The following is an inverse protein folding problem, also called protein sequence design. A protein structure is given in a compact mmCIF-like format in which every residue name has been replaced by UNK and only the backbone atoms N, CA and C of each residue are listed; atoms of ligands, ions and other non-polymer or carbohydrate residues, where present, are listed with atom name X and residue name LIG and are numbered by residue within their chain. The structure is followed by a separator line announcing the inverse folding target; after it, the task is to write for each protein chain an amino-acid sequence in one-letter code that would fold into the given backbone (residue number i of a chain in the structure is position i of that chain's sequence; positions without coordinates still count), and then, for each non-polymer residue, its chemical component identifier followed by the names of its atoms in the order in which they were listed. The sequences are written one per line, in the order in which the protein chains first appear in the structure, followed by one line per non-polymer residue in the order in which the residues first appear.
data_IF_246998895715
#
_entry.id   IF_246998895715
#
_cell.length_a   1.000
_cell.length_b   1.000
_cell.length_c   1.000
_cell.angle_alpha   90.00
_cell.angle_beta   90.00
_cell.angle_gamma   90.00
#
_symmetry.space_group_name_H-M   'P 1'
#
loop_
_entity.id
_entity.type
_entity.pdbx_description
1 polymer ?
#
# COMPACT_ATOMS: atom_id res chain seq x y z
N UNK A 1 9.71 18.29 21.92
CA UNK A 1 9.17 17.88 20.43
C UNK A 1 11.04 17.18 19.98
N UNK A 2 10.80 15.53 19.89
CA UNK A 2 12.31 15.48 19.42
C UNK A 2 11.98 15.38 17.74
N UNK A 3 13.30 15.56 17.10
CA UNK A 3 13.03 16.32 15.55
C UNK A 3 12.63 14.78 14.91
N UNK A 4 11.64 14.57 13.95
CA UNK A 4 11.45 13.42 13.17
C UNK A 4 12.78 12.67 12.04
N UNK A 5 13.10 11.33 12.98
CA UNK A 5 14.69 11.02 12.36
C UNK A 5 14.28 10.98 10.58
N UNK A 6 15.59 11.52 10.22
CA UNK A 6 15.92 11.88 8.75
C UNK A 6 15.21 9.99 8.11
N UNK A 7 14.44 10.18 6.71
CA UNK A 7 14.55 8.87 6.28
C UNK A 7 15.98 8.59 5.97
N UNK A 8 16.33 7.49 6.19
CA UNK A 8 17.18 6.50 5.97
C UNK A 8 17.82 6.48 4.15
N UNK A 9 18.71 7.06 3.30
CA UNK A 9 18.57 6.72 1.84
C UNK A 9 18.47 5.61 1.92
N UNK A 10 17.62 5.00 0.96
CA UNK A 10 17.03 3.45 0.62
C UNK A 10 18.77 3.30 -0.36
N UNK A 11 19.22 1.69 -0.68
CA UNK A 11 20.03 1.83 -1.13
C UNK A 11 19.58 1.86 -3.13
N UNK A 12 20.26 2.30 -3.71
CA UNK A 12 19.96 2.23 -5.08
C UNK A 12 19.77 0.98 -5.52
N UNK A 13 18.86 0.82 -6.37
CA UNK A 13 18.63 -0.38 -7.10
C UNK A 13 18.70 -0.22 -8.05
N UNK A 14 19.52 -0.88 -9.17
CA UNK A 14 20.07 -0.20 -10.29
C UNK A 14 19.44 -0.42 -11.58
N UNK A 15 18.07 -0.76 -11.43
CA UNK A 15 17.18 -1.23 -11.97
C UNK A 15 16.35 0.42 -12.69
N UNK A 16 16.95 0.96 -13.50
CA UNK A 16 17.13 2.39 -14.37
C UNK A 16 15.71 1.70 -15.45
N UNK A 17 14.88 2.31 -15.51
CA UNK A 17 13.90 1.51 -16.75
C UNK A 17 14.42 1.35 -18.65
N UNK A 18 15.49 1.90 -18.57
CA UNK A 18 16.65 2.20 -19.91
C UNK A 18 17.09 0.61 -19.81
N UNK A 19 17.76 0.66 -18.48
CA UNK A 19 18.52 -0.54 -18.58
C UNK A 19 17.93 -2.31 -18.20
N UNK A 20 16.39 -1.95 -18.45
CA UNK A 20 16.43 -3.26 -18.37
C UNK A 20 16.90 -4.76 -19.11
N UNK A 21 16.99 -5.66 -18.46
CA UNK A 21 17.10 -6.72 -19.64
C UNK A 21 15.99 -6.96 -20.24
N UNK A 22 16.03 -7.49 -21.53
CA UNK A 22 15.08 -8.29 -22.24
C UNK A 22 13.77 -9.11 -21.45
N UNK A 23 14.18 -10.04 -20.46
CA UNK A 23 12.94 -10.40 -19.90
C UNK A 23 12.24 -9.70 -18.81
N UNK A 24 12.96 -8.43 -18.28
CA UNK A 24 12.05 -7.35 -17.56
C UNK A 24 11.19 -6.38 -17.91
N UNK A 25 10.23 -6.40 -17.28
CA UNK A 25 8.99 -5.43 -18.18
C UNK A 25 8.61 -4.64 -16.63
N UNK A 26 8.50 -3.37 -16.59
CA UNK A 26 7.66 -1.93 -15.97
C UNK A 26 6.35 -2.23 -15.93
N UNK A 27 5.79 -2.84 -15.09
CA UNK A 27 4.39 -2.92 -14.93
C UNK A 27 4.07 -1.97 -13.61
N UNK A 28 2.00 -1.75 -13.85
CA UNK A 28 1.26 -1.53 -12.93
C UNK A 28 0.88 -2.92 -12.25
N UNK A 29 0.96 -2.53 -11.08
CA UNK A 29 0.37 -3.88 -10.18
C UNK A 29 -1.38 -3.49 -10.11
N UNK A 30 -2.13 -4.57 -10.70
CA UNK A 30 -4.01 -4.27 -10.07
C UNK A 30 -3.85 -4.72 -8.44
N UNK A 31 -5.00 -5.62 -8.39
CA UNK A 31 -5.72 -6.17 -7.23
C UNK A 31 -4.67 -7.24 -7.07
N UNK A 32 -4.82 -7.36 -5.60
CA UNK A 32 -3.96 -8.42 -5.24
C UNK A 32 -4.54 -9.80 -4.94
N UNK A 33 -4.17 -10.82 -5.77
CA UNK A 33 -4.94 -12.09 -6.15
C UNK A 33 -4.98 -13.18 -4.70
N UNK A 34 -4.82 -12.84 -3.95
CA UNK A 34 -4.43 -13.97 -3.04
C UNK A 34 -2.91 -14.58 -3.16
N UNK A 35 -2.82 -15.24 -2.31
CA UNK A 35 -1.39 -16.48 -1.59
C UNK A 35 -0.23 -15.16 -2.34
N UNK A 36 -0.05 -13.81 -2.25
CA UNK A 36 1.14 -13.38 -2.92
C UNK A 36 1.21 -12.81 -4.49
N UNK A 37 0.03 -13.23 -4.97
CA UNK A 37 -0.17 -13.08 -6.58
C UNK A 37 -0.65 -11.81 -6.46
N UNK A 38 -0.22 -10.51 -7.74
CA UNK A 38 -0.74 -9.43 -8.10
C UNK A 38 -0.84 -9.90 -9.31
N UNK A 39 -2.30 -9.50 -10.16
CA UNK A 39 -2.79 -9.32 -11.37
C UNK A 39 -1.92 -7.90 -11.92
N UNK A 40 -1.31 -8.02 -12.83
CA UNK A 40 -0.78 -7.13 -13.90
C UNK A 40 -1.55 -6.80 -15.45
N UNK A 41 -1.13 -6.45 -16.31
CA UNK A 41 -1.19 -5.95 -17.22
C UNK A 41 -0.30 -5.61 -18.55
N UNK A 42 0.07 -6.70 -18.79
CA UNK A 42 1.59 -6.77 -20.04
C UNK A 42 0.79 -7.38 -21.26
N UNK A 43 1.29 -6.35 -22.00
CA UNK A 43 0.74 -6.44 -23.49
C UNK A 43 -0.63 -6.33 -24.04
N UNK A 44 -1.34 -5.69 -23.32
CA UNK A 44 -2.81 -5.77 -23.12
C UNK A 44 -3.69 -6.92 -22.64
N UNK A 45 -2.88 -7.89 -21.93
CA UNK A 45 -3.24 -8.86 -21.33
C UNK A 45 -3.10 -8.88 -19.99
N UNK A 46 -4.22 -9.27 -19.08
CA UNK A 46 -3.99 -9.57 -17.59
C UNK A 46 -3.60 -10.40 -17.20
N UNK A 47 -1.84 -11.03 -16.75
CA UNK A 47 -1.65 -11.58 -16.70
C UNK A 47 -0.76 -11.77 -14.45
N UNK A 48 -1.06 -12.80 -13.94
CA UNK A 48 -0.79 -12.88 -12.59
C UNK A 48 0.81 -13.05 -12.55
N UNK A 49 1.22 -12.41 -11.38
CA UNK A 49 2.64 -12.67 -10.93
C UNK A 49 2.96 -12.60 -9.43
N UNK A 50 4.01 -13.96 -9.19
CA UNK A 50 4.19 -13.97 -8.11
C UNK A 50 5.04 -12.56 -6.91
N UNK A 51 4.58 -12.57 -5.77
CA UNK A 51 5.57 -11.61 -5.33
C UNK A 51 6.63 -12.74 -4.16
N UNK A 52 8.20 -12.82 -4.58
CA UNK A 52 8.87 -13.87 -4.21
C UNK A 52 9.26 -12.73 -2.74
N UNK A 53 9.62 -13.94 -1.84
CA UNK A 53 9.80 -13.78 -0.07
C UNK A 53 10.72 -12.62 -0.22
N UNK A 54 11.61 -12.97 -0.85
CA UNK A 54 12.57 -11.72 -0.97
C UNK A 54 12.23 -10.04 -1.13
N UNK A 55 11.63 -9.83 -1.81
CA UNK A 55 10.81 -8.39 -2.44
C UNK A 55 9.91 -8.04 -1.20
N UNK A 56 9.03 -9.14 -0.92
CA UNK A 56 8.08 -8.87 0.48
C UNK A 56 8.43 -8.66 1.15
N UNK A 57 9.71 -8.88 2.30
CA UNK A 57 10.65 -8.11 3.32
C UNK A 57 11.14 -6.61 3.01
N UNK A 58 11.38 -6.23 2.18
CA UNK A 58 11.80 -4.98 1.55
C UNK A 58 11.03 -3.87 0.84
N UNK A 59 10.10 -4.38 0.34
CA UNK A 59 9.14 -3.19 -0.43
C UNK A 59 7.70 -4.03 0.21
N UNK A 60 6.65 -2.87 -0.19
CA UNK A 60 4.84 -3.16 -0.25
C UNK A 60 4.55 -3.04 -1.28
N UNK A 61 3.61 -3.82 -1.34
CA UNK A 61 3.06 -3.46 -2.87
C UNK A 61 1.49 -3.74 -2.59
N UNK A 62 0.93 -2.47 -2.81
CA UNK A 62 -0.19 -1.98 -2.90
C UNK A 62 -0.32 -2.26 -4.38
N UNK A 63 -1.95 -2.30 -4.67
CA UNK A 63 -2.77 -1.32 -5.37
C UNK A 63 -2.97 -0.47 -6.21
N UNK A 64 -2.22 0.07 -7.59
CA UNK A 64 -1.83 1.20 -8.75
C UNK A 64 -0.43 1.31 -8.33
N UNK A 65 0.26 0.60 -7.29
CA UNK A 65 1.76 0.93 -6.96
C UNK A 65 2.43 0.61 -8.60
N UNK A 66 3.91 0.89 -8.97
CA UNK A 66 4.68 0.15 -9.94
C UNK A 66 5.66 -0.97 -9.85
N UNK A 67 6.05 -1.83 -10.51
CA UNK A 67 6.99 -2.59 -10.07
C UNK A 67 7.45 -3.36 -11.05
N UNK A 68 8.82 -3.82 -11.13
CA UNK A 68 9.71 -4.50 -12.01
C UNK A 68 8.92 -5.97 -12.08
N UNK A 69 8.86 -6.66 -13.22
CA UNK A 69 8.57 -7.99 -13.13
C UNK A 69 9.22 -8.63 -14.62
N UNK A 70 9.91 -10.23 -13.53
CA UNK A 70 10.39 -10.67 -14.89
C UNK A 70 9.89 -11.97 -15.80
N UNK A 71 9.47 -12.10 -16.79
CA UNK A 71 8.55 -13.31 -17.31
C UNK A 71 9.41 -14.40 -17.41
N UNK A 72 8.41 -15.70 -17.22
CA UNK A 72 9.37 -16.68 -17.28
C UNK A 72 9.45 -17.27 -18.75
N UNK A 73 9.86 -17.60 -19.38
CA UNK A 73 9.84 -17.98 -21.20
C UNK A 73 9.09 -19.43 -21.40
N UNK A 74 8.39 -19.70 -20.49
CA UNK A 74 8.22 -20.72 -20.57
C UNK A 74 6.79 -20.78 -19.67
N UNK A 75 5.40 -19.78 -19.54
CA UNK A 75 4.64 -19.76 -18.75
C UNK A 75 3.76 -20.70 -18.85
N UNK A 76 3.78 -22.08 -18.84
CA UNK A 76 2.72 -23.24 -18.71
C UNK A 76 1.86 -23.18 -17.06
N UNK A 77 1.99 -22.60 -16.37
CA UNK A 77 1.50 -22.29 -14.94
C UNK A 77 0.75 -20.81 -15.45
N UNK A 78 -0.79 -20.38 -14.21
CA UNK A 78 -1.25 -19.77 -14.21
C UNK A 78 -0.47 -18.16 -13.77
N UNK A 79 0.58 -18.45 -13.30
CA UNK A 79 1.53 -17.26 -12.90
C UNK A 79 2.37 -16.74 -14.08
N UNK A 80 2.51 -15.69 -14.39
CA UNK A 80 3.21 -15.59 -15.52
C UNK A 80 4.83 -15.29 -15.56
N UNK A 81 5.45 -14.73 -13.81
CA UNK A 81 6.39 -14.22 -14.12
C UNK A 81 6.57 -14.14 -12.21
N UNK A 82 7.53 -13.27 -12.00
CA UNK A 82 8.02 -12.78 -10.72
C UNK A 82 8.13 -11.55 -10.40
N UNK A 83 8.25 -10.64 -9.33
CA UNK A 83 8.15 -9.32 -8.83
C UNK A 83 10.04 -9.12 -8.50
N UNK A 84 10.52 -8.72 -8.65
CA UNK A 84 12.02 -8.36 -9.09
C UNK A 84 12.27 -7.35 -8.02
N UNK A 85 11.14 -5.91 -8.48
CA UNK A 85 11.66 -4.77 -7.49
C UNK A 85 10.06 -3.93 -7.76
N UNK A 86 9.94 -3.23 -6.73
CA UNK A 86 9.18 -2.18 -6.46
C UNK A 86 9.07 -1.01 -6.08
N UNK A 87 8.77 -0.64 -7.25
CA UNK A 87 9.40 1.17 -7.58
C UNK A 87 8.38 1.90 -6.58
N UNK A 88 9.39 2.61 -5.88
CA UNK A 88 8.57 3.77 -4.82
C UNK A 88 8.23 5.00 -5.78
N UNK A 89 7.65 5.54 -5.00
CA UNK A 89 7.25 7.03 -5.33
C UNK A 89 8.00 8.19 -5.38
N UNK A 90 9.53 7.71 -4.84
CA UNK A 90 10.58 8.84 -5.12
C UNK A 90 11.49 8.33 -6.36
N UNK A 91 11.39 6.81 -6.41
CA UNK A 91 12.14 6.33 -7.76
C UNK A 91 10.93 7.08 -8.95
N UNK A 92 10.15 6.63 -8.54
CA UNK A 92 9.30 7.77 -10.07
C UNK A 92 9.48 8.59 -10.40
N UNK A 93 9.56 9.73 -9.30
CA UNK A 93 10.09 11.18 -9.63
C UNK A 93 11.25 11.37 -10.58
N UNK A 94 12.18 10.76 -10.14
CA UNK A 94 13.46 10.80 -10.09
C UNK A 94 13.71 10.42 -12.26
N UNK A 95 12.77 9.27 -12.05
CA UNK A 95 12.90 8.67 -13.70
C UNK A 95 12.23 9.38 -14.37
N UNK A 96 11.11 10.34 -13.75
CA UNK A 96 10.45 11.51 -14.48
C UNK A 96 11.51 12.48 -14.83
N UNK A 97 12.28 12.64 -14.48
CA UNK A 97 13.08 14.16 -14.12
C UNK A 97 14.29 13.81 -15.12
N UNK A 98 14.95 12.36 -15.24
CA UNK A 98 15.71 11.81 -16.45
C UNK A 98 15.24 11.37 -17.39
N UNK A 99 14.08 11.55 -17.64
CA UNK A 99 13.04 11.47 -18.99
C UNK A 99 12.83 10.25 -19.29
N UNK A 100 13.18 9.22 -18.44
CA UNK A 100 13.04 7.75 -19.09
C UNK A 100 11.63 6.91 -18.45
N UNK A 101 11.01 8.13 -17.62
CA UNK A 101 9.69 7.24 -17.74
C UNK A 101 8.28 7.21 -18.38
N UNK A 102 7.77 5.88 -18.62
CA UNK A 102 7.00 6.07 -20.03
C UNK A 102 5.68 6.87 -19.77
N UNK A 103 5.28 7.69 -20.52
CA UNK A 103 4.37 8.88 -20.23
C UNK A 103 2.73 7.86 -20.60
N UNK A 104 2.38 6.65 -20.58
CA UNK A 104 1.49 6.03 -20.65
C UNK A 104 0.98 5.24 -19.41
N UNK A 105 1.65 5.59 -18.07
CA UNK A 105 1.92 5.11 -16.39
C UNK A 105 1.39 6.02 -16.15
N UNK A 106 1.69 7.82 -16.33
CA UNK A 106 1.32 8.82 -16.19
C UNK A 106 -0.35 9.38 -16.39
N UNK A 107 -1.21 8.85 -17.50
CA UNK A 107 -2.12 8.50 -17.84
C UNK A 107 -2.87 7.57 -16.72
N UNK A 108 -2.61 6.50 -16.76
CA UNK A 108 -2.98 5.67 -16.24
C UNK A 108 -3.38 5.88 -14.67
N UNK A 109 -1.91 6.51 -14.02
CA UNK A 109 -2.91 6.97 -12.48
C UNK A 109 -3.42 8.14 -12.43
N UNK A 110 -3.88 8.99 -12.97
CA UNK A 110 -4.78 9.96 -13.50
C UNK A 110 -6.24 9.22 -14.02
N UNK A 111 -6.11 8.29 -14.56
CA UNK A 111 -7.44 7.56 -14.51
C UNK A 111 -8.05 7.07 -13.42
N UNK A 112 -7.00 6.63 -12.72
CA UNK A 112 -7.35 6.07 -11.30
C UNK A 112 -7.75 7.01 -10.25
N UNK A 113 -7.56 7.88 -10.55
CA UNK A 113 -7.16 8.77 -9.34
C UNK A 113 -9.16 9.88 -9.38
N UNK A 114 -9.25 9.52 -10.59
CA UNK A 114 -10.43 10.21 -11.19
C UNK A 114 -11.36 9.55 -11.33
N UNK A 115 -11.64 8.06 -10.52
CA UNK A 115 -12.76 7.09 -10.29
C UNK A 115 -13.06 7.63 -9.19
N UNK A 116 -14.77 7.99 -8.90
CA UNK A 116 -15.73 8.37 -7.69
C UNK A 116 -15.44 6.78 -6.67
N UNK A 117 -14.48 7.66 -5.71
CA UNK A 117 -14.78 7.62 -4.49
C UNK A 117 -16.32 7.16 -4.43
N UNK A 118 -16.79 5.57 -3.72
CA UNK A 118 -18.55 5.69 -3.21
C UNK A 118 -18.51 6.93 -2.52
N UNK A 119 -19.38 7.85 -2.77
CA UNK A 119 -20.06 8.68 -1.61
C UNK A 119 -20.24 8.02 -0.31
N UNK A 120 -19.68 8.12 1.04
CA UNK A 120 -20.07 8.60 1.76
C UNK A 120 -20.86 9.36 1.38
N UNK A 121 -21.93 9.25 2.46
CA UNK A 121 -23.37 10.21 2.56
C UNK A 121 -23.13 10.91 3.39
N UNK A 122 -22.28 12.17 3.51
CA UNK A 122 -21.46 13.20 4.33
C UNK A 122 -23.24 13.91 5.18
N UNK A 123 -23.46 13.28 6.03
CA UNK A 123 -25.09 13.12 7.02
C UNK A 123 -23.69 13.65 8.23
N UNK A 124 -23.26 14.97 8.17
CA UNK A 124 -22.86 15.52 9.16
C UNK A 124 -23.28 15.81 11.02
N UNK A 125 -23.50 14.52 10.75
CA UNK A 125 -23.88 14.15 12.50
C UNK A 125 -23.45 13.87 13.70
N UNK A 126 -22.29 14.67 14.02
CA UNK A 126 -21.34 14.10 15.26
C UNK A 126 -21.94 13.63 16.41
N UNK A 127 -22.73 13.01 16.35
CA UNK A 127 -23.80 12.41 17.90
C UNK A 127 -24.39 11.08 17.34
N UNK A 128 -24.00 10.01 16.41
CA UNK A 128 -24.19 8.46 16.63
C UNK A 128 -23.39 7.65 16.22
N UNK A 129 -22.11 7.69 16.12
CA UNK A 129 -20.81 6.91 16.30
C UNK A 129 -21.09 5.90 17.48
N UNK A 130 -21.75 4.24 17.09
CA UNK A 130 -22.46 3.58 17.90
C UNK A 130 -20.34 2.61 19.15
N UNK A 131 -21.30 3.21 20.07
CA UNK A 131 -19.61 3.61 21.45
C UNK A 131 -18.97 2.03 21.14
N UNK A 132 -17.73 1.77 20.58
CA UNK A 132 -16.81 1.05 20.69
C UNK A 132 -16.63 0.04 21.58
N UNK A 133 -16.98 -1.07 21.76
CA UNK A 133 -17.05 -2.30 22.55
C UNK A 133 -15.70 -2.84 23.17
N UNK A 134 -15.17 -2.55 22.20
CA UNK A 134 -13.26 -2.78 21.63
C UNK A 134 -12.60 -2.39 23.22
N UNK A 135 -13.45 -0.82 23.15
CA UNK A 135 -12.57 0.58 24.29
C UNK A 135 -13.03 -0.25 25.81
N UNK A 136 -12.17 -0.85 26.17
CA UNK A 136 -11.66 -1.20 27.76
C UNK A 136 -12.14 0.18 28.68
N UNK A 137 -13.11 0.61 29.02
CA UNK A 137 -13.82 1.46 29.73
C UNK A 137 -13.06 1.39 31.47
N UNK A 138 -12.72 2.32 31.82
CA UNK A 138 -12.07 3.03 33.14
C UNK A 138 -12.88 2.76 33.97
N UNK A 139 -13.18 1.93 34.88
CA UNK A 139 -13.95 1.90 35.70
C UNK A 139 -12.98 2.58 36.99
N UNK A 140 -13.60 4.39 36.80
CA UNK A 140 -13.30 5.32 37.93
C UNK A 140 -14.43 4.78 39.49
N UNK A 141 -13.68 3.89 40.38
CA UNK A 141 -14.78 3.62 41.38
C UNK A 141 -14.46 5.16 42.36
N UNK A 142 -15.85 6.35 42.21
CA UNK A 142 -15.80 6.80 42.94
C UNK A 142 -15.75 6.06 44.49
N UNK A 143 -15.06 6.30 45.13
CA UNK A 143 -15.00 5.45 47.03
C UNK A 143 -15.77 6.47 47.85
N UNK A 144 -17.08 6.45 47.29
CA UNK A 144 -18.36 7.15 48.49
C UNK A 144 -18.13 6.58 49.61
N UNK A 145 -16.54 7.13 50.52
CA UNK A 145 -16.85 6.37 51.60
C UNK A 145 -18.25 7.45 52.89
N UNK A 146 -18.99 6.58 53.44
CA UNK A 146 -20.31 7.42 53.82
C UNK A 146 -19.97 6.76 55.52
N UNK A 147 -19.45 8.17 56.22
CA UNK A 147 -18.87 7.86 57.51
C UNK A 147 -20.71 8.63 58.17
N UNK A 148 -21.49 7.29 58.60
CA UNK A 148 -22.43 7.63 59.38
C UNK A 148 -21.95 7.42 61.03
N UNK A 149 -21.62 8.40 61.69
CA UNK A 149 -22.07 7.89 63.27
C UNK A 149 -22.50 9.03 64.43
N UNK A 150 -23.05 8.63 65.46
CA UNK A 150 -24.21 9.15 65.80
C UNK A 150 -24.55 8.21 67.55
N UNK A 151 -24.81 9.89 68.35
CA UNK A 151 -25.25 9.19 69.80
C UNK A 151 -25.00 10.87 70.42
N UNK A 152 -25.59 11.13 71.62
CA UNK A 152 -26.56 11.04 72.33
C UNK A 152 -27.10 11.94 73.47
N UNK A 153 -28.09 12.74 73.57
CA UNK A 153 -28.63 13.32 74.57
C UNK A 153 -29.87 14.41 74.11
#
# INVERSE_FOLDING_TARGET
MPPRPRPKATPATDYTPSGLPSDHHLVRLGAPQGSNQFATEIAGQAKLVDMPARVRRTAFATRGAFAIVQLYPASKDRVAGEIVHVVTGAEVKEWRKAGEWPKAFDEAVAAEQSRPLPKADDDDSDDSLPENTNRRKRVVHADSSSEEDSDDE
#
